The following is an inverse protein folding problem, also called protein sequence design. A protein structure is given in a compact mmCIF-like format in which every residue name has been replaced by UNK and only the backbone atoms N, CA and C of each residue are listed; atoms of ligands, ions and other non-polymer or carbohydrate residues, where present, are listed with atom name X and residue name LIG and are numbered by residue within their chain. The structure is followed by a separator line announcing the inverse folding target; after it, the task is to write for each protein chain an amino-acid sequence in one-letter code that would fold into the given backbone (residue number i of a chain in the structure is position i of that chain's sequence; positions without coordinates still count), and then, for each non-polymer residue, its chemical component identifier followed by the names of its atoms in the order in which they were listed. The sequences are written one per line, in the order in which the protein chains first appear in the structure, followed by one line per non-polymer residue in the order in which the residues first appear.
data_IF_338881974397
#
_entry.id   IF_338881974397
#
_cell.length_a   1.000
_cell.length_b   1.000
_cell.length_c   1.000
_cell.angle_alpha   90.00
_cell.angle_beta   90.00
_cell.angle_gamma   90.00
#
_symmetry.space_group_name_H-M   'P 1'
#
loop_
_entity.id
_entity.type
_entity.pdbx_description
1 polymer ?
#
# COMPACT_ATOMS: atom_id res chain seq x y z
N UNK A 1 14.70 -3.75 7.69
CA UNK A 1 14.74 -4.76 6.45
C UNK A 1 13.67 -6.21 7.49
N UNK A 2 13.24 -7.04 6.45
CA UNK A 2 12.16 -7.90 6.62
C UNK A 2 12.59 -8.59 7.58
N UNK A 3 13.85 -9.42 7.42
CA UNK A 3 14.36 -10.62 8.47
C UNK A 3 14.41 -9.56 9.86
N UNK A 4 14.51 -8.78 9.97
CA UNK A 4 15.18 -7.92 11.69
C UNK A 4 13.50 -8.19 12.50
N UNK A 5 12.19 -8.17 11.35
CA UNK A 5 11.01 -7.67 11.56
C UNK A 5 10.45 -9.71 12.12
N UNK A 6 10.85 -10.18 11.62
CA UNK A 6 10.83 -12.02 11.67
C UNK A 6 11.54 -11.61 13.42
N UNK A 7 12.97 -11.37 13.64
CA UNK A 7 13.39 -11.22 14.79
C UNK A 7 12.99 -10.69 16.10
N UNK A 8 13.19 -9.62 15.73
CA UNK A 8 12.30 -8.93 16.35
C UNK A 8 10.59 -9.47 17.05
N UNK A 9 9.86 -9.90 16.15
CA UNK A 9 8.26 -9.87 16.32
C UNK A 9 8.81 -11.72 17.28
N UNK A 10 9.65 -12.32 17.02
CA UNK A 10 9.75 -13.75 17.37
C UNK A 10 10.41 -13.74 18.62
N UNK A 11 11.17 -13.10 18.63
CA UNK A 11 11.94 -13.22 20.09
C UNK A 11 11.53 -13.15 21.55
N UNK A 12 11.84 -13.94 22.04
CA UNK A 12 11.42 -14.26 23.58
C UNK A 12 11.39 -13.03 24.07
N UNK A 13 13.12 -11.91 23.97
CA UNK A 13 13.09 -11.44 24.94
C UNK A 13 14.31 -10.49 24.16
N UNK A 14 14.19 -9.12 23.95
CA UNK A 14 14.25 -8.09 23.23
C UNK A 14 15.15 -6.79 23.96
N UNK A 15 16.37 -6.58 23.69
CA UNK A 15 17.28 -5.50 24.09
C UNK A 15 17.61 -4.63 22.69
N UNK A 16 16.93 -3.22 22.97
CA UNK A 16 17.85 -2.18 21.70
C UNK A 16 19.32 -1.71 22.30
N UNK A 17 20.42 -1.57 21.71
CA UNK A 17 21.56 -0.97 22.42
C UNK A 17 21.83 0.30 20.99
N UNK A 18 22.41 1.45 21.84
CA UNK A 18 22.89 2.71 21.31
C UNK A 18 23.85 3.13 21.99
N UNK A 19 24.60 2.43 21.31
CA UNK A 19 26.38 3.14 22.27
C UNK A 19 26.35 1.94 23.43
N UNK A 20 27.22 3.18 24.47
CA UNK A 20 26.47 2.20 25.84
C UNK A 20 25.20 2.04 26.58
N UNK A 21 24.11 2.76 25.42
CA UNK A 21 23.23 2.97 26.51
C UNK A 21 22.47 1.57 26.13
N UNK A 22 21.17 0.82 26.93
CA UNK A 22 20.09 0.27 26.64
C UNK A 22 19.16 0.12 27.18
N UNK A 23 17.90 -0.43 26.24
CA UNK A 23 16.30 -0.26 26.67
C UNK A 23 15.86 -1.61 26.33
N UNK A 24 15.53 -2.27 27.42
CA UNK A 24 13.97 -3.35 27.13
C UNK A 24 13.42 -3.04 26.24
N UNK A 25 12.87 -4.12 24.92
CA UNK A 25 11.90 -4.40 24.39
C UNK A 25 10.69 -3.62 24.69
N UNK A 26 10.51 -4.13 25.66
CA UNK A 26 8.62 -4.22 26.48
C UNK A 26 8.99 -2.32 27.10
N UNK A 27 10.29 -1.52 27.07
CA UNK A 27 9.89 -0.46 27.52
C UNK A 27 9.76 0.47 26.34
N UNK A 28 10.58 -0.04 25.38
CA UNK A 28 10.85 0.85 24.39
C UNK A 28 9.47 0.84 23.19
N UNK A 29 8.89 -0.13 23.75
CA UNK A 29 6.95 -0.32 22.57
C UNK A 29 5.68 0.57 23.37
N UNK A 30 6.59 0.21 24.60
CA UNK A 30 5.21 1.01 25.88
C UNK A 30 5.77 2.31 25.84
N UNK A 31 7.03 2.93 25.65
CA UNK A 31 7.12 4.62 25.00
C UNK A 31 6.54 4.84 23.54
N UNK A 32 6.52 4.10 22.38
CA UNK A 32 6.39 4.25 21.60
C UNK A 32 4.68 4.00 21.20
N UNK A 33 4.23 4.16 21.97
CA UNK A 33 2.44 3.61 22.03
C UNK A 33 2.23 4.70 22.75
N UNK A 34 2.84 4.88 23.71
CA UNK A 34 2.58 6.54 24.87
C UNK A 34 2.80 7.67 24.01
N UNK A 35 4.01 7.68 23.04
CA UNK A 35 4.43 8.93 22.28
C UNK A 35 2.53 8.83 21.47
N UNK A 36 2.32 7.50 20.43
CA UNK A 36 1.05 7.99 19.62
C UNK A 36 0.57 8.22 20.43
N UNK A 37 -0.43 8.46 21.40
CA UNK A 37 -1.34 8.89 22.30
C UNK A 37 -1.40 10.33 22.66
N UNK A 38 0.03 10.97 23.01
CA UNK A 38 0.04 11.96 23.32
C UNK A 38 0.31 13.40 21.96
N UNK A 39 1.06 12.50 21.07
CA UNK A 39 1.44 13.20 20.18
C UNK A 39 0.48 13.95 19.11
N UNK A 40 -0.26 15.01 19.17
CA UNK A 40 -1.09 15.83 18.15
C UNK A 40 -0.53 16.35 16.54
N UNK A 41 0.84 16.71 16.82
CA UNK A 41 1.50 17.08 15.85
C UNK A 41 2.21 15.99 15.15
N UNK A 42 2.55 15.58 14.01
CA UNK A 42 3.27 14.04 13.43
C UNK A 42 4.76 14.47 13.93
N UNK A 43 5.45 13.55 14.09
CA UNK A 43 6.75 13.95 14.29
C UNK A 43 7.34 14.39 12.90
N UNK A 44 8.79 15.18 13.47
CA UNK A 44 9.54 15.41 12.31
C UNK A 44 9.91 14.58 10.90
N UNK A 45 9.98 15.15 9.89
CA UNK A 45 9.14 14.42 8.68
C UNK A 45 10.70 13.02 8.29
N UNK A 46 11.73 13.32 8.78
CA UNK A 46 12.95 12.63 8.90
C UNK A 46 12.04 11.68 9.85
N UNK A 47 11.45 11.11 11.21
CA UNK A 47 11.00 10.60 11.87
C UNK A 47 10.19 9.63 11.54
N UNK A 48 8.99 10.10 10.96
CA UNK A 48 7.48 9.58 10.32
C UNK A 48 7.92 8.17 9.77
N UNK A 49 8.58 7.56 9.08
CA UNK A 49 9.19 6.50 8.56
C UNK A 49 9.68 5.58 10.07
N UNK A 50 10.76 5.70 10.39
CA UNK A 50 10.67 5.26 11.53
C UNK A 50 9.98 4.69 12.42
N UNK A 51 9.42 5.70 12.59
CA UNK A 51 8.75 5.83 13.93
C UNK A 51 6.71 4.95 13.50
N UNK A 52 6.76 5.02 12.47
CA UNK A 52 5.17 4.12 11.51
C UNK A 52 6.07 2.75 11.77
N UNK A 53 7.21 2.38 11.36
CA UNK A 53 7.92 1.07 11.09
C UNK A 53 7.71 0.29 13.01
N UNK A 54 8.40 0.99 13.80
CA UNK A 54 8.79 0.92 15.41
C UNK A 54 7.13 0.95 15.53
N UNK A 55 6.43 1.45 15.41
CA UNK A 55 5.07 0.65 15.98
C UNK A 55 4.31 -0.33 15.39
N UNK A 56 4.08 -0.38 13.81
CA UNK A 56 3.75 -1.24 13.11
C UNK A 56 4.48 -2.90 13.85
N UNK A 57 6.11 -3.07 14.11
CA UNK A 57 6.82 -3.71 14.55
C UNK A 57 6.09 -4.07 16.19
N UNK A 58 5.78 -3.09 16.92
CA UNK A 58 5.39 -3.48 18.66
C UNK A 58 3.89 -4.10 18.36
N UNK A 59 3.11 -3.30 17.52
CA UNK A 59 2.01 -4.03 16.65
C UNK A 59 2.16 -5.53 16.68
N UNK A 60 3.10 -5.99 15.69
CA UNK A 60 3.18 -7.19 15.44
C UNK A 60 4.11 -8.23 16.37
N UNK A 61 4.36 -7.68 17.50
CA UNK A 61 4.85 -8.42 18.53
C UNK A 61 4.49 -8.73 19.58
N UNK A 62 2.97 -7.76 19.73
CA UNK A 62 2.14 -8.13 21.22
C UNK A 62 1.16 -9.19 20.04
N UNK A 63 0.98 -9.00 19.77
CA UNK A 63 0.30 -9.85 18.46
C UNK A 63 0.68 -11.60 18.21
N UNK A 64 1.88 -11.16 18.13
CA UNK A 64 2.62 -12.84 18.04
C UNK A 64 2.66 -13.26 19.29
N UNK A 65 3.02 -12.53 20.42
CA UNK A 65 2.89 -12.64 22.08
C UNK A 65 1.73 -13.11 22.49
N UNK A 66 0.36 -12.82 21.99
CA UNK A 66 -0.77 -12.95 22.31
C UNK A 66 -1.20 -14.16 21.89
N UNK A 67 -0.13 -15.10 20.59
CA UNK A 67 -0.78 -15.92 19.85
C UNK A 67 -2.13 -15.36 18.78
N UNK A 68 -1.91 -14.65 18.40
CA UNK A 68 -3.11 -14.40 17.81
C UNK A 68 -2.55 -14.98 15.72
N UNK A 69 -3.20 -15.45 15.31
CA UNK A 69 -2.75 -16.13 14.00
C UNK A 69 -2.60 -15.09 12.94
N UNK A 70 -2.12 -15.05 12.37
CA UNK A 70 -1.99 -14.19 10.82
C UNK A 70 -2.07 -14.53 9.63
N UNK A 71 -2.99 -14.32 9.01
CA UNK A 71 -3.05 -14.52 7.74
C UNK A 71 -1.86 -13.99 6.53
N UNK A 72 -1.40 -14.82 6.10
CA UNK A 72 -0.06 -14.56 4.93
C UNK A 72 -0.36 -13.12 3.96
N UNK A 73 -1.64 -12.71 3.10
CA UNK A 73 -2.04 -11.69 2.27
C UNK A 73 -1.98 -10.74 3.20
N UNK A 74 -2.57 -11.09 4.69
CA UNK A 74 -2.54 -9.70 5.19
C UNK A 74 -0.51 -9.03 6.01
N UNK A 75 0.06 -10.23 6.19
CA UNK A 75 1.49 -9.71 6.58
C UNK A 75 2.18 -9.34 5.28
N UNK A 76 1.95 -9.65 4.29
CA UNK A 76 2.93 -9.64 2.80
C UNK A 76 2.32 -8.28 2.71
N UNK A 77 1.10 -7.77 2.59
CA UNK A 77 0.67 -6.72 2.46
C UNK A 77 1.25 -5.38 3.25
N UNK A 78 1.12 -5.46 4.73
CA UNK A 78 1.64 -5.00 5.78
C UNK A 78 2.54 -4.35 5.75
N UNK A 79 3.78 -5.53 5.77
CA UNK A 79 5.49 -5.62 5.57
C UNK A 79 5.46 -5.42 3.92
N UNK A 80 5.18 -5.33 2.64
CA UNK A 80 5.57 -4.86 1.41
C UNK A 80 6.32 -4.24 0.96
N UNK A 81 6.26 -3.50 1.82
CA UNK A 81 7.51 -1.86 1.78
C UNK A 81 8.79 -2.15 1.94
N UNK A 82 8.82 -3.22 3.55
CA UNK A 82 9.98 -3.21 3.93
C UNK A 82 11.31 -3.91 3.08
N UNK A 83 11.91 -3.70 2.72
CA UNK A 83 13.21 -4.09 1.95
C UNK A 83 13.99 -5.80 2.63
N UNK A 84 14.12 -6.61 1.40
CA UNK A 84 14.69 -7.62 1.95
C UNK A 84 16.62 -7.39 0.82
N UNK A 85 17.15 -8.19 1.73
CA UNK A 85 18.50 -8.53 0.70
C UNK A 85 18.84 -9.37 -0.04
N UNK A 86 18.00 -10.23 -0.11
CA UNK A 86 17.96 -11.39 -1.24
C UNK A 86 16.08 -11.86 -1.39
N UNK A 87 16.52 -12.16 -2.74
CA UNK A 87 15.01 -12.46 -2.76
C UNK A 87 14.32 -13.76 -2.22
N UNK A 88 14.38 -14.18 -2.05
CA UNK A 88 13.84 -15.81 -0.65
C UNK A 88 13.38 -14.86 0.51
N UNK A 89 14.35 -13.83 1.38
CA UNK A 89 14.12 -13.72 2.37
C UNK A 89 12.80 -13.19 2.91
N UNK A 90 12.04 -12.59 1.99
CA UNK A 90 10.90 -12.06 2.40
C UNK A 90 9.77 -13.17 2.37
N UNK A 91 10.05 -14.38 1.70
CA UNK A 91 8.70 -15.20 1.83
C UNK A 91 9.25 -16.04 2.78
N UNK A 92 10.61 -16.26 3.13
CA UNK A 92 10.75 -17.07 4.01
C UNK A 92 10.31 -16.64 5.41
N UNK A 93 10.91 -15.19 5.77
CA UNK A 93 10.23 -13.88 7.31
C UNK A 93 9.41 -14.02 7.35
N UNK A 94 8.31 -13.87 5.82
CA UNK A 94 6.60 -13.72 6.25
C UNK A 94 6.20 -15.29 6.05
N UNK A 95 6.59 -16.19 6.35
CA UNK A 95 6.08 -17.41 6.17
C UNK A 95 6.42 -18.13 7.84
N UNK A 96 7.33 -17.60 8.36
CA UNK A 96 7.99 -18.01 9.73
C UNK A 96 7.36 -17.01 10.62
N UNK A 97 6.84 -16.43 10.61
CA UNK A 97 5.50 -15.27 11.08
C UNK A 97 4.42 -16.23 11.42
N UNK A 98 4.00 -16.49 10.63
CA UNK A 98 2.59 -17.64 10.42
C UNK A 98 2.46 -18.89 10.31
N UNK A 99 3.84 -19.33 10.26
CA UNK A 99 4.27 -20.50 10.70
C UNK A 99 4.41 -21.41 12.26
N UNK A 100 4.55 -20.00 13.30
CA UNK A 100 5.34 -20.58 14.42
C UNK A 100 4.50 -21.60 15.19
N UNK A 101 3.44 -21.68 15.23
CA UNK A 101 2.06 -22.32 16.45
C UNK A 101 1.54 -23.26 15.72
N UNK A 102 1.53 -23.45 14.13
CA UNK A 102 1.01 -24.46 13.61
C UNK A 102 1.74 -25.54 12.51
N UNK A 103 1.67 -27.03 12.88
CA UNK A 103 2.05 -27.95 12.93
C UNK A 103 1.63 -28.38 11.39
N UNK A 104 0.41 -27.71 11.03
CA UNK A 104 -0.08 -27.74 9.76
C UNK A 104 0.51 -27.73 8.69
N UNK A 105 1.59 -26.84 9.12
CA UNK A 105 2.59 -25.84 7.84
C UNK A 105 3.27 -26.71 6.60
N UNK A 106 3.01 -28.23 6.67
CA UNK A 106 3.99 -28.77 5.56
C UNK A 106 3.86 -29.05 4.21
N UNK A 107 3.00 -28.00 4.01
CA UNK A 107 3.12 -27.69 2.56
C UNK A 107 3.99 -26.56 2.06
N UNK A 108 4.33 -25.88 2.31
CA UNK A 108 5.67 -25.26 1.90
C UNK A 108 6.75 -25.07 3.33
N UNK A 109 7.98 -25.59 2.50
CA UNK A 109 9.11 -25.28 3.41
C UNK A 109 10.13 -24.37 3.18
N UNK A 110 10.53 -23.46 3.87
CA UNK A 110 11.62 -22.28 3.50
C UNK A 110 12.81 -23.02 2.83
N UNK A 111 13.10 -22.91 1.70
CA UNK A 111 14.32 -22.77 0.98
C UNK A 111 15.79 -21.94 0.73
N UNK A 112 16.79 -21.56 1.21
CA UNK A 112 17.70 -20.63 0.63
C UNK A 112 18.74 -21.75 -0.64
N UNK A 113 18.49 -22.75 -0.47
CA UNK A 113 19.06 -23.12 -1.81
C UNK A 113 18.46 -23.74 -2.86
N UNK A 114 16.93 -23.31 -3.30
CA UNK A 114 16.29 -23.63 -4.46
C UNK A 114 16.39 -21.92 -4.70
N UNK A 115 16.34 -21.88 -6.46
CA UNK A 115 16.26 -20.58 -7.00
C UNK A 115 15.14 -19.87 -6.19
N UNK A 116 15.03 -18.43 -6.44
CA UNK A 116 13.83 -17.81 -6.13
C UNK A 116 12.68 -18.05 -6.69
N UNK A 117 12.77 -17.72 -8.48
CA UNK A 117 11.62 -18.22 -9.11
C UNK A 117 10.73 -20.22 -8.76
N UNK A 118 11.67 -20.82 -8.56
CA UNK A 118 11.08 -22.40 -8.06
C UNK A 118 10.67 -22.04 -6.63
N UNK A 119 11.34 -21.39 -5.55
CA UNK A 119 10.37 -21.13 -4.65
C UNK A 119 9.49 -20.39 -4.28
N UNK A 120 9.03 -19.32 -5.44
CA UNK A 120 7.92 -18.79 -5.02
C UNK A 120 6.43 -19.27 -6.10
N UNK A 121 6.76 -20.00 -6.95
CA UNK A 121 6.26 -21.02 -7.61
C UNK A 121 5.92 -22.23 -6.71
N UNK A 122 6.67 -23.10 -6.01
CA UNK A 122 6.13 -23.66 -5.23
C UNK A 122 5.13 -23.22 -4.04
N UNK A 123 5.83 -22.28 -3.18
CA UNK A 123 4.36 -21.06 -2.40
C UNK A 123 3.50 -21.07 -3.17
N UNK A 124 3.60 -20.52 -4.15
CA UNK A 124 2.17 -20.17 -4.55
C UNK A 124 1.08 -21.61 -4.98
N UNK A 125 1.85 -22.60 -5.68
CA UNK A 125 0.96 -23.58 -5.68
C UNK A 125 0.62 -24.33 -4.38
N UNK A 126 1.44 -24.84 -3.39
CA UNK A 126 1.72 -25.37 -1.86
C UNK A 126 0.17 -24.31 -1.50
N UNK A 127 0.35 -23.02 -1.52
CA UNK A 127 -0.86 -22.02 -1.15
C UNK A 127 -2.11 -22.31 -1.39
N UNK A 128 -2.25 -21.94 -2.80
CA UNK A 128 -3.47 -22.37 -3.29
C UNK A 128 -3.92 -23.88 -3.14
N UNK A 129 -3.30 -24.78 -3.19
CA UNK A 129 -3.82 -26.34 -3.19
C UNK A 129 -4.18 -26.39 -1.47
N UNK A 130 -3.44 -26.14 -0.21
CA UNK A 130 -3.64 -25.92 0.86
C UNK A 130 -4.99 -25.16 1.56
N UNK A 131 -4.67 -23.92 0.89
CA UNK A 131 -6.50 -23.11 1.26
C UNK A 131 -7.64 -23.24 -0.09
N UNK A 132 -7.64 -23.94 -1.01
CA UNK A 132 -8.67 -24.15 -1.92
C UNK A 132 -9.13 -22.80 -2.21
N UNK A 133 -8.05 -21.30 -2.81
CA UNK A 133 -8.50 -20.39 -2.70
C UNK A 133 -6.95 -19.80 -3.65
N UNK A 134 -7.58 -18.39 -4.44
CA UNK A 134 -6.98 -17.98 -5.23
C UNK A 134 -5.87 -16.55 -4.61
N UNK A 135 -6.05 -16.11 -3.21
CA UNK A 135 -5.95 -14.78 -2.54
C UNK A 135 -4.37 -14.56 -2.74
N UNK A 136 -3.77 -15.16 -3.07
CA UNK A 136 -2.21 -15.28 -2.95
C UNK A 136 -2.34 -14.31 -4.73
N UNK A 137 -2.68 -14.55 -6.07
CA UNK A 137 -3.15 -14.15 -6.65
C UNK A 137 -3.02 -12.58 -6.79
N UNK A 138 -3.42 -12.00 -5.84
CA UNK A 138 -3.22 -10.65 -5.32
C UNK A 138 -2.17 -9.50 -5.35
N UNK A 139 -0.61 -10.89 -5.32
CA UNK A 139 0.19 -9.70 -5.26
C UNK A 139 1.12 -10.45 -6.79
N UNK A 140 0.58 -11.55 -7.61
CA UNK A 140 0.99 -11.55 -8.87
C UNK A 140 0.86 -10.50 -9.90
N UNK A 141 1.54 -10.34 -11.16
CA UNK A 141 1.94 -9.58 -11.76
C UNK A 141 1.90 -8.03 -11.78
N UNK A 142 1.94 -7.88 -9.99
CA UNK A 142 2.93 -6.51 -10.02
C UNK A 142 4.70 -6.32 -9.99
N UNK A 143 4.61 -5.17 -10.42
CA UNK A 143 6.20 -4.93 -11.00
C UNK A 143 6.88 -3.81 -9.58
N UNK A 144 8.17 -3.84 -9.43
CA UNK A 144 8.49 -2.67 -8.81
C UNK A 144 8.28 -0.93 -8.86
N UNK A 145 7.98 -0.19 -8.54
CA UNK A 145 7.49 0.92 -8.79
C UNK A 145 8.76 1.85 -9.96
N UNK A 146 10.29 1.00 -9.33
CA UNK A 146 11.24 1.77 -9.84
C UNK A 146 11.21 1.24 -11.50
N UNK A 147 10.36 0.17 -11.82
CA UNK A 147 11.03 -0.48 -13.61
C UNK A 147 9.91 -0.12 -14.42
N UNK A 148 8.86 0.61 -13.59
CA UNK A 148 7.69 1.32 -14.45
C UNK A 148 8.09 2.76 -15.02
N UNK A 149 7.61 2.99 -16.55
CA UNK A 149 7.83 3.92 -17.14
C UNK A 149 7.05 4.81 -17.70
N UNK A 150 7.52 6.16 -17.52
CA UNK A 150 6.33 7.13 -17.43
C UNK A 150 7.00 7.54 -19.49
N UNK A 151 6.31 7.47 -19.90
CA UNK A 151 6.30 8.09 -21.24
C UNK A 151 5.75 9.46 -21.46
N UNK A 152 5.61 10.44 -22.29
CA UNK A 152 4.64 11.71 -23.24
C UNK A 152 3.91 10.92 -24.15
N UNK A 153 2.54 11.39 -24.13
CA UNK A 153 1.78 11.33 -25.12
C UNK A 153 0.60 11.98 -25.03
N UNK A 154 0.85 13.00 -26.57
CA UNK A 154 -0.23 13.75 -26.65
C UNK A 154 -0.64 15.06 -25.69
N UNK A 155 0.64 15.43 -24.46
CA UNK A 155 0.59 16.32 -23.41
C UNK A 155 0.13 15.37 -22.32
N UNK A 156 0.27 13.87 -22.34
CA UNK A 156 -0.70 13.46 -20.93
C UNK A 156 0.73 12.33 -21.19
N UNK A 157 0.88 12.47 -19.46
CA UNK A 157 2.19 11.81 -18.65
C UNK A 157 1.45 10.41 -18.34
N UNK A 158 1.80 9.06 -19.20
CA UNK A 158 1.46 7.71 -19.21
C UNK A 158 2.23 6.97 -17.74
N UNK A 159 1.52 6.60 -17.44
CA UNK A 159 2.37 5.58 -16.36
C UNK A 159 2.69 4.01 -17.53
N UNK A 160 3.11 3.65 -18.11
CA UNK A 160 3.57 2.20 -18.58
C UNK A 160 4.38 1.38 -17.52
N UNK A 161 3.03 0.63 -16.91
CA UNK A 161 3.83 -0.34 -16.07
C UNK A 161 4.58 -1.13 -16.57
N UNK A 162 6.09 -1.44 -15.73
CA UNK A 162 7.29 -2.11 -16.00
C UNK A 162 6.37 -3.36 -16.13
N UNK A 163 6.69 -4.79 -17.00
CA UNK A 163 6.43 -6.24 -16.89
C UNK A 163 7.07 -6.76 -15.66
N UNK A 164 6.48 -7.71 -14.80
CA UNK A 164 6.93 -8.68 -13.75
C UNK A 164 8.10 -9.07 -14.60
N UNK A 165 9.54 -9.77 -13.93
CA UNK A 165 10.41 -10.76 -14.44
C UNK A 165 9.58 -11.73 -15.11
N UNK A 166 10.64 -12.05 -16.35
CA UNK A 166 10.38 -13.18 -16.95
C UNK A 166 10.45 -14.50 -16.50
N UNK A 167 11.13 -14.99 -16.03
CA UNK A 167 11.48 -16.12 -14.66
C UNK A 167 10.76 -16.52 -14.10
N UNK A 168 9.61 -15.87 -14.23
CA UNK A 168 8.71 -16.76 -13.22
C UNK A 168 7.04 -16.48 -13.76
N UNK A 169 6.07 -17.29 -13.97
CA UNK A 169 4.45 -17.32 -14.32
C UNK A 169 4.09 -16.54 -13.57
N UNK A 170 3.00 -15.63 -14.57
CA UNK A 170 2.42 -14.58 -14.56
C UNK A 170 1.12 -14.66 -13.13
N UNK A 171 0.91 -15.86 -12.69
CA UNK A 171 -0.12 -16.46 -11.68
C UNK A 171 1.24 -15.75 -10.60
N UNK A 172 2.23 -16.59 -10.28
CA UNK A 172 3.39 -16.17 -9.65
C UNK A 172 3.75 -14.82 -9.00
N UNK A 173 3.26 -14.86 -7.68
CA UNK A 173 3.80 -13.73 -6.91
C UNK A 173 5.26 -13.36 -7.08
N UNK A 174 5.44 -12.21 -7.53
CA UNK A 174 7.15 -11.80 -7.54
C UNK A 174 7.56 -11.10 -6.01
N UNK A 175 8.03 -12.23 -5.04
CA UNK A 175 8.11 -11.46 -3.48
C UNK A 175 9.36 -10.89 -3.47
N UNK A 176 10.02 -10.65 -5.00
CA UNK A 176 11.08 -9.31 -4.92
C UNK A 176 10.40 -7.84 -4.89
N UNK A 177 9.14 -8.18 -5.14
CA UNK A 177 8.47 -7.13 -5.71
C UNK A 177 7.97 -6.29 -4.08
N UNK A 178 8.78 -4.73 -3.77
CA UNK A 178 8.49 -4.46 -2.60
C UNK A 178 6.96 -2.92 -2.68
N UNK A 179 6.25 -3.00 -4.03
CA UNK A 179 5.06 -2.55 -3.88
C UNK A 179 3.98 -3.37 -3.47
N UNK A 180 3.20 -2.33 -3.01
CA UNK A 180 2.08 -2.83 -2.16
C UNK A 180 1.01 -3.17 -3.06
N UNK A 181 0.19 -4.18 -3.31
CA UNK A 181 -1.09 -4.16 -4.18
C UNK A 181 -1.78 -3.60 -3.46
N UNK A 182 -2.94 -3.37 -4.39
CA UNK A 182 -3.96 -2.25 -4.16
C UNK A 182 -4.64 -2.82 -3.22
N UNK A 183 -5.56 -2.24 -1.62
CA UNK A 183 -6.21 -2.83 -1.19
C UNK A 183 -6.97 -2.63 -1.67
N UNK A 184 -8.12 -4.03 -1.70
CA UNK A 184 -9.33 -4.31 -2.24
C UNK A 184 -10.23 -4.14 -0.99
N UNK A 185 -10.22 -2.76 -0.47
CA UNK A 185 -11.03 -2.80 1.07
C UNK A 185 -12.64 -2.95 0.74
N UNK A 186 -13.03 -4.09 1.57
CA UNK A 186 -14.27 -4.05 1.74
C UNK A 186 -15.07 -3.33 2.71
N UNK A 187 -16.86 -3.00 2.16
CA UNK A 187 -16.94 -1.96 3.24
C UNK A 187 -16.29 -2.06 4.46
N UNK A 188 -16.26 -0.82 5.22
CA UNK A 188 -16.41 -0.38 6.79
C UNK A 188 -17.05 -1.22 7.55
N UNK A 189 -16.84 -2.23 8.29
CA UNK A 189 -17.40 -3.17 8.73
C UNK A 189 -17.73 -4.83 8.29
N UNK A 190 -17.10 -5.05 7.46
CA UNK A 190 -16.87 -6.57 6.92
C UNK A 190 -15.06 -7.26 7.33
N UNK A 191 -15.55 -8.32 7.56
CA UNK A 191 -14.44 -8.87 7.76
C UNK A 191 -13.51 -8.62 7.35
N UNK A 192 -12.05 -8.61 8.49
CA UNK A 192 -11.00 -8.02 7.72
C UNK A 192 -10.02 -9.55 6.69
N UNK A 193 -10.61 -10.13 7.41
CA UNK A 193 -10.10 -11.57 6.60
C UNK A 193 -10.49 -11.73 4.85
N UNK A 194 -11.63 -10.68 4.87
CA UNK A 194 -12.50 -11.04 3.36
C UNK A 194 -11.94 -10.00 2.11
N UNK A 195 -10.86 -8.92 2.87
CA UNK A 195 -9.70 -8.02 2.51
C UNK A 195 -8.91 -8.40 1.12
N UNK A 196 -8.49 -9.89 1.08
CA UNK A 196 -7.61 -10.44 0.22
C UNK A 196 -8.24 -11.53 -0.83
N UNK A 197 -9.22 -11.67 -0.20
CA UNK A 197 -10.54 -12.90 -1.12
C UNK A 197 -10.57 -13.06 -2.62
N UNK A 198 -9.88 -13.30 -3.65
CA UNK A 198 -9.89 -13.29 -4.95
C UNK A 198 -10.80 -14.26 -5.41
N UNK A 199 -12.14 -14.78 -4.23
CA UNK A 199 -13.54 -15.27 -4.73
C UNK A 199 -14.52 -15.18 -3.58
N UNK A 200 -15.34 -14.48 -4.25
CA UNK A 200 -16.87 -14.60 -2.90
C UNK A 200 -17.37 -15.95 -3.34
N UNK A 201 -17.15 -16.74 -4.56
CA UNK A 201 -17.94 -18.30 -4.24
C UNK A 201 -16.85 -19.45 -4.18
N UNK A 202 -17.01 -20.82 -4.39
CA UNK A 202 -16.17 -21.93 -4.52
C UNK A 202 -15.11 -21.70 -5.94
N UNK A 203 -14.01 -22.00 -5.35
CA UNK A 203 -13.08 -21.66 -6.66
C UNK A 203 -12.83 -22.90 -7.55
N UNK A 204 -13.08 -22.63 -8.57
CA UNK A 204 -13.05 -23.33 -10.16
C UNK A 204 -11.77 -22.81 -10.89
N UNK A 205 -10.46 -23.56 -10.49
CA UNK A 205 -9.35 -23.76 -11.49
C UNK A 205 -8.80 -24.93 -11.46
N UNK A 206 -7.67 -24.99 -12.94
CA UNK A 206 -6.94 -25.87 -12.71
C UNK A 206 -5.24 -25.57 -12.74
N UNK A 207 -4.71 -26.53 -12.13
CA UNK A 207 -3.23 -25.93 -12.67
C UNK A 207 -2.73 -27.28 -12.94
N UNK A 208 -1.83 -26.82 -14.34
CA UNK A 208 -1.20 -27.85 -14.85
C UNK A 208 0.35 -27.49 -14.62
N UNK A 209 0.97 -28.61 -13.81
CA UNK A 209 2.26 -28.22 -13.45
C UNK A 209 3.23 -28.76 -14.59
N UNK A 210 2.82 -29.31 -15.66
CA UNK A 210 3.42 -29.79 -16.41
C UNK A 210 4.11 -28.27 -17.57
N UNK A 211 2.49 -27.51 -17.65
CA UNK A 211 2.99 -26.34 -18.49
C UNK A 211 2.94 -25.04 -17.82
N UNK A 212 2.60 -25.15 -16.70
CA UNK A 212 2.83 -24.50 -15.44
C UNK A 212 2.17 -22.96 -15.28
N UNK A 213 0.80 -23.73 -16.10
CA UNK A 213 -0.39 -22.84 -16.62
C UNK A 213 -1.46 -23.24 -15.24
N UNK A 214 -2.14 -21.69 -14.89
CA UNK A 214 -3.26 -21.95 -13.72
C UNK A 214 -4.28 -21.53 -14.75
N UNK A 215 -5.19 -22.26 -14.66
CA UNK A 215 -6.49 -21.97 -15.67
C UNK A 215 -7.45 -21.49 -14.38
N UNK A 216 -7.98 -20.42 -14.31
CA UNK A 216 -9.21 -19.94 -13.39
C UNK A 216 -10.37 -19.60 -13.99
N UNK A 217 -11.44 -19.73 -13.39
CA UNK A 217 -12.71 -19.43 -13.89
C UNK A 217 -12.96 -17.90 -13.18
N UNK A 218 -12.89 -16.86 -14.20
CA UNK A 218 -12.91 -15.41 -13.27
C UNK A 218 -14.52 -14.83 -13.85
N UNK A 219 -14.87 -13.61 -13.01
CA UNK A 219 -15.70 -12.93 -13.77
C UNK A 219 -14.84 -11.42 -13.35
N UNK A 220 -15.03 -10.53 -14.57
CA UNK A 220 -14.92 -9.41 -14.45
C UNK A 220 -15.53 -8.44 -14.15
N UNK A 221 -15.48 -7.70 -12.82
CA UNK A 221 -15.96 -7.00 -11.83
C UNK A 221 -16.16 -5.26 -12.26
N UNK A 222 -14.97 -5.08 -12.59
CA UNK A 222 -14.28 -3.74 -13.30
C UNK A 222 -13.25 -3.70 -13.91
N UNK A 223 -13.09 -2.44 -14.34
CA UNK A 223 -11.96 -2.50 -15.17
C UNK A 223 -11.32 -1.29 -14.76
N UNK A 224 -10.08 -0.90 -14.77
CA UNK A 224 -9.09 0.32 -14.34
C UNK A 224 -9.09 1.02 -15.57
N UNK A 225 -10.03 2.21 -15.80
CA UNK A 225 -9.97 2.57 -16.96
C UNK A 225 -8.36 3.31 -17.41
N UNK A 226 -8.30 3.80 -16.48
CA UNK A 226 -7.01 4.65 -16.67
C UNK A 226 -6.31 4.62 -15.43
N UNK A 227 -4.69 4.60 -15.57
CA UNK A 227 -4.38 5.00 -14.36
C UNK A 227 -3.52 6.40 -14.35
N UNK A 228 -3.13 7.48 -12.96
CA UNK A 228 -2.35 8.27 -13.05
C UNK A 228 -1.23 8.10 -12.73
N UNK A 229 -0.29 9.31 -12.68
CA UNK A 229 0.96 8.87 -12.59
C UNK A 229 1.31 8.54 -11.18
N UNK A 230 1.99 7.32 -10.53
CA UNK A 230 1.88 7.34 -8.76
C UNK A 230 2.54 8.61 -8.29
N UNK A 231 2.20 8.71 -7.03
CA UNK A 231 2.85 9.74 -6.32
C UNK A 231 4.21 8.97 -5.78
N UNK A 232 5.25 9.18 -6.04
CA UNK A 232 7.12 9.49 -5.63
C UNK A 232 7.69 10.15 -5.35
N UNK A 233 7.87 10.46 -4.30
CA UNK A 233 8.57 11.88 -4.27
C UNK A 233 10.24 11.90 -5.13
N UNK A 234 10.89 10.93 -5.41
CA UNK A 234 11.72 10.90 -6.15
C UNK A 234 11.42 10.79 -7.60
N UNK A 235 10.55 10.29 -8.24
CA UNK A 235 9.97 10.78 -9.42
C UNK A 235 9.68 12.14 -9.53
N UNK A 236 8.95 12.71 -8.77
CA UNK A 236 8.50 14.38 -8.43
C UNK A 236 9.90 15.32 -9.14
N UNK A 237 10.47 14.90 -7.78
CA UNK A 237 12.30 15.37 -8.08
C UNK A 237 12.70 15.50 -9.39
N UNK A 238 12.65 14.10 -9.92
CA UNK A 238 13.59 13.77 -11.44
C UNK A 238 12.25 14.64 -12.52
N UNK A 239 11.31 14.90 -12.43
CA UNK A 239 10.47 15.51 -13.12
C UNK A 239 10.04 16.49 -13.07
N UNK A 240 11.12 17.44 -11.97
CA UNK A 240 10.45 18.62 -11.24
C UNK A 240 9.17 18.63 -11.64
N UNK A 241 7.97 17.91 -11.14
CA UNK A 241 6.74 17.77 -11.39
C UNK A 241 6.52 18.00 -9.50
N UNK A 242 5.69 19.32 -8.82
CA UNK A 242 5.12 19.37 -7.91
C UNK A 242 4.38 18.74 -7.41
N UNK A 243 3.78 17.88 -5.96
CA UNK A 243 2.32 17.52 -5.58
C UNK A 243 1.09 17.78 -5.96
N UNK A 244 1.50 19.23 -6.17
CA UNK A 244 -0.12 20.14 -6.68
C UNK A 244 -0.36 19.51 -8.19
N UNK A 245 0.95 19.54 -9.02
CA UNK A 245 1.22 19.37 -10.49
C UNK A 245 0.36 17.78 -10.83
N UNK A 246 0.60 16.69 -9.60
CA UNK A 246 0.49 15.40 -9.71
C UNK A 246 -1.26 15.13 -9.28
N UNK A 247 -1.59 15.94 -8.33
CA UNK A 247 -2.87 16.01 -8.06
C UNK A 247 -3.74 16.20 -9.39
N UNK A 248 -3.48 17.81 -9.76
CA UNK A 248 -4.44 18.47 -10.94
C UNK A 248 -3.96 17.60 -12.27
N UNK A 249 -3.55 16.42 -11.90
CA UNK A 249 -3.08 15.46 -13.71
C UNK A 249 -4.37 14.14 -13.33
N UNK A 250 -4.07 14.06 -11.60
CA UNK A 250 -5.40 12.81 -11.10
C UNK A 250 -6.32 13.47 -11.46
N UNK A 251 -6.59 14.66 -11.05
CA UNK A 251 -7.96 15.37 -11.00
C UNK A 251 -8.81 15.24 -12.23
N UNK A 252 -8.01 15.86 -13.39
CA UNK A 252 -8.65 15.77 -14.88
C UNK A 252 -8.63 14.68 -15.42
N UNK A 253 -7.59 13.45 -15.42
CA UNK A 253 -7.30 12.28 -15.70
C UNK A 253 -8.44 11.75 -15.61
N UNK A 254 -9.27 11.79 -13.77
CA UNK A 254 -10.56 11.00 -13.37
C UNK A 254 -12.14 11.68 -14.00
N UNK A 255 -11.91 13.26 -14.76
CA UNK A 255 -12.80 13.65 -14.72
C UNK A 255 -12.98 13.41 -16.35
N UNK A 256 -11.82 13.33 -16.88
CA UNK A 256 -11.88 13.17 -18.63
C UNK A 256 -12.54 11.87 -18.57
N UNK A 257 -12.07 10.97 -17.97
CA UNK A 257 -12.42 9.33 -18.04
C UNK A 257 -14.11 8.85 -17.21
N UNK A 258 -14.42 10.14 -16.22
CA UNK A 258 -15.58 10.16 -15.54
C UNK A 258 -16.58 11.26 -16.32
N UNK A 259 -17.72 10.93 -17.43
CA UNK A 259 -18.21 11.92 -17.71
C UNK A 259 -19.93 12.05 -17.19
N UNK A 260 -19.53 12.26 -15.27
CA UNK A 260 -20.62 12.58 -14.81
C UNK A 260 -20.82 14.16 -13.84
N UNK A 261 -22.27 14.71 -13.58
CA UNK A 261 -22.63 16.03 -13.14
C UNK A 261 -21.56 16.16 -11.40
N UNK A 262 -21.42 15.01 -11.47
CA UNK A 262 -21.08 14.85 -9.70
C UNK A 262 -19.61 14.66 -9.36
N UNK A 263 -19.05 14.31 -10.53
CA UNK A 263 -17.56 13.81 -10.22
C UNK A 263 -16.75 14.99 -9.23
N UNK A 264 -16.85 16.16 -9.13
CA UNK A 264 -15.92 16.87 -8.01
C UNK A 264 -16.11 16.34 -6.95
N UNK A 265 -17.67 15.94 -6.27
CA UNK A 265 -18.28 15.52 -5.16
C UNK A 265 -17.28 14.24 -5.35
N UNK A 266 -17.02 13.23 -5.79
CA UNK A 266 -17.04 11.75 -6.07
C UNK A 266 -15.87 12.04 -5.56
N UNK A 267 -14.66 12.75 -6.64
CA UNK A 267 -12.99 12.80 -6.15
C UNK A 267 -13.08 13.05 -5.12
N UNK A 268 -13.49 14.82 -4.56
CA UNK A 268 -13.43 14.88 -3.04
C UNK A 268 -13.47 13.78 -2.00
N UNK A 269 -14.34 13.23 -2.41
CA UNK A 269 -15.04 12.27 -0.79
C UNK A 269 -14.15 11.28 -1.05
N UNK A 270 -13.61 10.62 -2.22
CA UNK A 270 -12.69 9.45 -2.56
C UNK A 270 -11.20 9.85 -1.39
N UNK A 271 -10.92 11.23 -2.10
CA UNK A 271 -9.74 11.66 -0.95
C UNK A 271 -9.93 11.81 0.25
N UNK A 272 -11.30 12.21 1.12
CA UNK A 272 -11.47 12.03 2.24
C UNK A 272 -11.53 10.80 3.12
N UNK A 273 -12.27 10.16 2.40
CA UNK A 273 -12.80 8.42 3.20
C UNK A 273 -11.02 7.95 3.26
N UNK A 274 -10.11 7.84 2.85
CA UNK A 274 -8.73 7.73 2.65
C UNK A 274 -7.69 8.24 3.28
N UNK A 275 -8.35 9.24 3.93
CA UNK A 275 -7.81 10.10 4.96
C UNK A 275 -6.26 10.15 3.99
N UNK A 276 -6.23 10.41 3.27
CA UNK A 276 -4.99 10.38 1.80
C UNK A 276 -4.82 11.75 1.40
N UNK A 277 -5.07 13.02 1.90
CA UNK A 277 -4.92 14.56 2.08
C UNK A 277 -4.77 14.58 3.10
N UNK A 278 -4.40 15.31 3.55
CA UNK A 278 -4.25 16.58 5.12
C UNK A 278 -3.98 18.18 3.98
N UNK A 279 -4.62 18.98 4.46
CA UNK A 279 -4.32 20.15 4.12
C UNK A 279 -2.63 20.52 4.93
N UNK A 280 -2.17 21.26 4.06
CA UNK A 280 -0.32 20.99 4.39
C UNK A 280 -0.16 22.05 5.61
N UNK A 281 -0.63 23.07 5.34
CA UNK A 281 -0.87 24.40 6.27
C UNK A 281 -2.03 24.56 7.39
N UNK A 282 -2.95 23.66 7.89
CA UNK A 282 -3.52 23.65 8.91
C UNK A 282 -3.45 22.41 9.73
N UNK A 283 -2.16 21.73 9.65
CA UNK A 283 -2.00 20.70 10.34
C UNK A 283 -3.12 19.49 10.45
N UNK A 284 -3.34 18.31 11.31
CA UNK A 284 -4.83 17.61 10.76
C UNK A 284 -5.44 18.05 11.70
N UNK A 285 -6.42 19.41 11.22
CA UNK A 285 -7.50 19.44 12.07
C UNK A 285 -8.45 18.77 11.84
N UNK A 286 -9.48 18.63 12.66
CA UNK A 286 -11.03 17.89 12.69
C UNK A 286 -11.57 18.67 11.08
N UNK A 287 -11.44 18.60 10.24
CA UNK A 287 -12.49 19.24 9.23
C UNK A 287 -13.27 18.12 8.89
N UNK A 288 -14.77 19.18 9.43
CA UNK A 288 -15.87 18.52 8.90
C UNK A 288 -15.60 17.69 7.83
N UNK A 289 -16.38 16.75 7.28
CA UNK A 289 -15.97 16.08 5.36
C UNK A 289 -17.17 16.95 4.97
N UNK A 290 -18.09 17.75 5.28
CA UNK A 290 -18.99 18.90 4.24
C UNK A 290 -18.13 20.04 4.32
N UNK A 291 -17.04 20.67 4.82
CA UNK A 291 -15.98 21.54 5.01
C UNK A 291 -14.92 20.88 3.52
N UNK A 292 -14.40 19.58 3.76
CA UNK A 292 -13.39 18.93 2.66
C UNK A 292 -13.76 19.55 1.35
N UNK A 293 -15.41 18.97 1.07
CA UNK A 293 -15.44 19.44 0.07
C UNK A 293 -16.01 20.71 -0.52
N UNK A 294 -16.14 21.41 0.50
CA UNK A 294 -15.93 22.97 -0.18
C UNK A 294 -14.70 23.52 -0.11
N UNK A 295 -13.94 23.32 0.05
CA UNK A 295 -12.62 23.42 -0.12
C UNK A 295 -11.89 23.38 -1.42
N UNK A 296 -12.49 21.66 -1.35
CA UNK A 296 -12.08 21.22 -3.22
C UNK A 296 -12.80 22.05 -3.82
N UNK A 297 -14.11 22.00 -4.20
CA UNK A 297 -15.00 22.62 -5.01
C UNK A 297 -14.05 24.41 -5.42
N UNK A 298 -13.73 25.01 -4.53
CA UNK A 298 -12.84 25.92 -4.61
C UNK A 298 -11.80 25.98 -4.79
N UNK A 299 -10.58 25.23 -4.70
CA UNK A 299 -9.78 24.85 -5.49
C UNK A 299 -9.83 24.72 -6.33
N UNK A 300 -10.60 23.49 -6.96
CA UNK A 300 -11.30 23.03 -8.33
C UNK A 300 -11.43 24.34 -9.46
N UNK A 301 -12.61 24.99 -9.09
CA UNK A 301 -12.99 26.31 -9.55
C UNK A 301 -11.61 27.21 -9.76
N UNK A 302 -10.49 27.63 -8.66
CA UNK A 302 -9.73 28.12 -9.31
C UNK A 302 -8.44 27.76 -9.55
N UNK A 303 -8.17 26.31 -9.90
CA UNK A 303 -6.95 25.78 -10.27
C UNK A 303 -7.34 25.16 -11.76
N UNK A 304 -8.15 25.18 -12.49
CA UNK A 304 -8.96 24.39 -13.55
C UNK A 304 -9.69 25.18 -14.03
N UNK A 305 -10.36 26.21 -13.92
CA UNK A 305 -11.05 27.24 -14.65
C UNK A 305 -9.95 28.55 -15.28
N UNK A 306 -9.14 28.22 -16.07
CA UNK A 306 -8.14 29.14 -16.30
C UNK A 306 -8.86 29.66 -17.61
N UNK A 307 -10.18 29.44 -17.88
CA UNK A 307 -10.49 29.83 -19.28
C UNK A 307 -11.93 31.21 -19.07
N UNK A 308 -12.28 31.57 -17.39
CA UNK A 308 -13.01 32.25 -17.47
C UNK A 308 -12.74 33.19 -16.46
N UNK A 309 -12.47 34.76 -17.32
CA UNK A 309 -12.07 35.70 -16.27
C UNK A 309 -13.47 36.58 -15.84
N UNK A 310 -13.16 36.53 -14.58
CA UNK A 310 -13.83 37.58 -13.36
C UNK A 310 -15.28 36.78 -13.11
N UNK A 311 -15.08 36.03 -11.64
CA UNK A 311 -16.88 35.77 -10.38
C UNK A 311 -15.85 36.96 -9.52
N UNK A 312 -16.68 37.47 -9.01
CA UNK A 312 -17.01 38.35 -8.02
C UNK A 312 -16.06 37.66 -6.75
N UNK A 313 -15.23 39.00 -6.36
CA UNK A 313 -14.76 38.25 -5.01
C UNK A 313 -15.39 37.89 -3.91
N UNK A 314 -15.25 36.43 -3.57
CA UNK A 314 -15.72 35.37 -2.71
C UNK A 314 -15.19 35.87 -1.33
N UNK A 315 -15.29 36.21 -0.21
CA UNK A 315 -15.10 36.30 1.01
C UNK A 315 -13.79 35.64 1.73
N UNK A 316 -13.86 34.44 0.96
CA UNK A 316 -12.85 33.32 1.85
C UNK A 316 -11.50 33.76 0.73
N UNK A 317 -11.23 34.83 -0.42
CA UNK A 317 -9.82 34.94 -0.92
C UNK A 317 -9.06 35.71 0.01
N UNK A 318 -9.58 36.66 1.30
CA UNK A 318 -8.66 37.05 2.33
C UNK A 318 -7.98 35.96 3.27
N UNK A 319 -8.28 34.99 2.92
CA UNK A 319 -7.15 33.93 4.25
C UNK A 319 -6.72 33.00 3.78
N UNK A 320 -7.08 32.45 2.38
CA UNK A 320 -6.99 30.84 1.94
C UNK A 320 -5.92 31.25 0.77
N UNK A 321 -5.14 32.15 0.32
CA UNK A 321 -4.22 31.90 -0.62
C UNK A 321 -3.20 30.64 -0.68
N UNK A 322 -3.20 29.88 0.50
CA UNK A 322 -2.19 28.44 0.91
C UNK A 322 -2.44 27.92 0.72
N UNK A 323 -3.61 26.98 0.88
CA UNK A 323 -4.41 25.77 1.44
C UNK A 323 -3.81 24.77 -0.08
N UNK A 324 -2.58 24.28 0.41
CA UNK A 324 -1.75 23.47 -0.64
C UNK A 324 -2.24 21.98 0.05
N UNK A 325 -3.18 21.06 -0.73
CA UNK A 325 -3.26 20.32 -0.46
C UNK A 325 -2.18 19.28 -1.23
N UNK A 326 -1.30 18.56 -0.30
CA UNK A 326 -0.68 17.91 -0.47
C UNK A 326 -1.26 16.28 -0.83
N UNK A 327 -1.07 15.48 -1.87
CA UNK A 327 -1.19 14.36 -1.98
C UNK A 327 -0.53 13.38 -0.42
N UNK A 328 -1.18 12.71 0.46
CA UNK A 328 -0.43 12.22 1.30
C UNK A 328 -0.67 10.75 0.85
N UNK A 329 -0.05 10.37 -0.39
CA UNK A 329 0.07 8.77 -0.73
C UNK A 329 0.85 8.33 0.42
N UNK A 330 0.37 7.17 1.09
CA UNK A 330 1.11 6.21 1.32
C UNK A 330 1.84 5.46 0.33
N UNK A 331 3.15 5.36 0.43
CA UNK A 331 4.20 4.24 -0.48
C UNK A 331 3.51 3.04 -0.16
#
# INVERSE_FOLDING_TARGET
RLWIVQEVALASELEFRCGGSTIRGTTFFAAMQALLSIIHDPPAPWLLKPFRHAMRLGQLRAQVTAGKPFSFPHLAQALSTWGCKKSHDRLNALFGLVSRNSTDHRWFLPSCSTTSPELYMRFANGYIRQHNNLDVLHFAGCGDVEVHSLSKAYDTTILTPGPPADDIPSWVPDWRVQSRPLALLPYPGENIQAQFSATVSSTDYYLDESSQILRVRALLVDEIAVCGPPYYASLCRRLQISEHDIFGLWFNLARDSIEDDGFESMFASTLVMEARVTPTDRGALNVQPEEVFRIYSHWAKRNLDDMVPNSTEDSYDVSDGSSRFGYLAEE
#
